data_IF_357268234934
#
_entry.id   IF_357268234934
#
_cell.length_a   1.000
_cell.length_b   1.000
_cell.length_c   1.000
_cell.angle_alpha   90.00
_cell.angle_beta   90.00
_cell.angle_gamma   90.00
#
_symmetry.space_group_name_H-M   'P 1'
#
loop_
_entity.id
_entity.type
_entity.pdbx_description
1 polymer ?
#
# COMPACT_ATOMS: atom_id res chain seq x y z
N UNK A 1 -2.36 1.28 18.32
CA UNK A 1 -0.85 1.24 18.20
C UNK A 1 -0.51 1.26 16.63
N UNK A 2 -1.46 0.35 15.66
CA UNK A 2 -0.61 -0.09 14.15
C UNK A 2 -0.35 1.94 13.37
N UNK A 3 -1.56 2.61 13.94
CA UNK A 3 -1.46 4.15 13.05
C UNK A 3 0.23 4.57 13.33
N UNK A 4 0.34 4.65 14.61
CA UNK A 4 2.16 5.23 14.88
C UNK A 4 3.11 4.37 14.58
N UNK A 5 2.98 3.29 14.27
CA UNK A 5 4.00 2.63 13.43
C UNK A 5 3.96 2.66 11.90
N UNK A 6 2.90 2.80 10.76
CA UNK A 6 2.72 3.22 9.95
C UNK A 6 3.36 4.41 9.39
N UNK A 7 3.00 5.51 10.63
CA UNK A 7 4.13 7.10 10.59
C UNK A 7 5.25 6.78 10.37
N UNK A 8 5.45 6.42 11.61
CA UNK A 8 6.84 5.99 11.77
C UNK A 8 7.60 5.53 10.54
N UNK A 9 6.72 4.17 10.26
CA UNK A 9 7.28 3.35 9.13
C UNK A 9 7.80 4.23 7.28
N UNK A 10 6.70 5.74 7.49
CA UNK A 10 6.73 6.42 6.79
C UNK A 10 7.40 7.59 6.86
N UNK A 11 7.47 8.48 8.02
CA UNK A 11 8.62 9.43 8.09
C UNK A 11 9.91 8.72 8.05
N UNK A 12 10.46 7.05 8.56
CA UNK A 12 11.64 6.36 8.26
C UNK A 12 11.79 6.48 7.01
N UNK A 13 10.99 5.77 6.09
CA UNK A 13 11.05 6.30 4.43
C UNK A 13 11.11 7.48 3.91
N UNK A 14 10.64 7.92 3.76
CA UNK A 14 10.56 9.84 3.49
C UNK A 14 12.18 9.99 3.71
N UNK A 15 12.67 10.17 5.11
CA UNK A 15 13.67 10.27 5.57
C UNK A 15 15.08 9.66 4.80
N UNK A 16 14.84 8.22 4.67
CA UNK A 16 15.83 7.73 3.89
C UNK A 16 16.21 8.23 2.58
N UNK A 17 14.92 8.15 2.01
CA UNK A 17 14.97 8.83 0.28
C UNK A 17 15.98 10.63 0.72
N UNK A 18 15.85 10.89 1.60
CA UNK A 18 16.15 12.40 1.82
C UNK A 18 17.86 12.79 1.70
N UNK A 19 17.96 11.27 2.48
CA UNK A 19 19.78 11.46 2.89
C UNK A 19 20.82 10.95 2.20
N UNK A 20 20.82 9.91 1.25
CA UNK A 20 21.62 9.54 0.47
C UNK A 20 21.40 8.93 -0.81
N UNK A 21 19.99 8.60 -1.58
CA UNK A 21 20.00 7.62 -2.90
C UNK A 21 18.74 8.49 -4.08
N UNK A 22 19.03 9.54 -3.92
CA UNK A 22 17.93 10.58 -5.11
C UNK A 22 17.13 9.23 -5.25
N UNK A 23 16.53 8.24 -4.85
CA UNK A 23 15.49 7.20 -5.24
C UNK A 23 14.33 7.66 -5.57
N UNK A 24 14.03 7.97 -6.39
CA UNK A 24 12.08 8.52 -7.08
C UNK A 24 11.33 7.78 -6.67
N UNK A 25 10.85 7.31 -5.44
CA UNK A 25 9.05 6.79 -5.22
C UNK A 25 8.50 7.10 -5.34
N UNK A 26 7.20 6.46 -5.39
CA UNK A 26 5.89 6.75 -5.57
C UNK A 26 5.27 6.49 -4.45
N UNK A 27 3.95 6.86 -3.91
CA UNK A 27 3.44 6.95 -2.63
C UNK A 27 1.92 6.84 -3.30
N UNK A 28 1.39 5.24 -3.42
CA UNK A 28 -0.36 5.25 -3.53
C UNK A 28 -1.24 5.16 -2.88
N UNK A 29 -1.74 5.62 -2.27
CA UNK A 29 -3.20 5.39 -1.10
C UNK A 29 -4.23 4.92 -1.83
N UNK A 30 -4.43 3.68 -0.88
CA UNK A 30 -5.51 2.90 -1.69
C UNK A 30 -6.96 2.85 -0.55
N UNK A 31 -7.95 3.27 -0.32
CA UNK A 31 -9.23 2.98 -0.50
C UNK A 31 -9.91 2.11 -1.42
N UNK A 32 -10.34 0.98 -0.45
CA UNK A 32 -11.38 0.16 -1.09
C UNK A 32 -12.89 0.70 -1.08
N UNK A 33 -13.68 1.05 -2.37
CA UNK A 33 -14.41 1.40 -1.95
C UNK A 33 -15.65 0.18 -1.73
N UNK A 34 -16.62 1.02 -1.00
CA UNK A 34 -17.65 -0.12 -0.25
C UNK A 34 -16.90 -0.97 0.82
N UNK A 35 -15.77 -1.03 1.01
CA UNK A 35 -15.38 -2.22 2.00
C UNK A 35 -16.05 -2.56 3.23
N UNK A 36 -16.64 -1.46 4.01
CA UNK A 36 -17.33 -1.50 4.85
C UNK A 36 -18.82 -2.29 4.94
N UNK A 37 -18.98 -2.46 3.18
CA UNK A 37 -20.12 -3.17 2.83
C UNK A 37 -19.74 -5.20 3.35
N UNK A 38 -18.73 -5.22 2.95
CA UNK A 38 -17.95 -6.47 2.93
C UNK A 38 -17.95 -6.80 4.12
N UNK A 39 -17.57 -5.80 5.30
CA UNK A 39 -17.35 -6.25 6.79
C UNK A 39 -19.12 -6.80 7.06
N UNK A 40 -19.53 -5.64 6.80
CA UNK A 40 -20.89 -5.85 7.19
C UNK A 40 -21.74 -7.03 6.85
N UNK A 41 -21.51 -7.65 5.47
CA UNK A 41 -22.21 -9.00 4.97
C UNK A 41 -21.32 -9.62 5.28
N UNK A 42 -20.12 -10.07 5.60
CA UNK A 42 -18.93 -11.43 5.50
C UNK A 42 -18.56 -11.31 7.21
N UNK A 43 -18.62 -10.39 7.14
CA UNK A 43 -17.54 -9.85 8.87
C UNK A 43 -16.27 -9.74 8.69
N UNK A 44 -15.41 -9.40 9.72
CA UNK A 44 -14.22 -8.94 9.48
C UNK A 44 -13.05 -9.36 8.96
N UNK A 45 -13.51 -10.93 9.62
CA UNK A 45 -12.54 -11.98 9.07
C UNK A 45 -12.46 -11.85 7.92
N UNK A 46 -13.28 -11.74 6.70
CA UNK A 46 -13.31 -11.78 5.09
C UNK A 46 -12.97 -10.60 5.00
N UNK A 47 -12.96 -9.72 5.22
CA UNK A 47 -12.34 -8.03 5.05
C UNK A 47 -10.92 -7.88 5.25
N UNK A 48 -10.41 -9.28 6.27
CA UNK A 48 -9.11 -9.12 6.59
C UNK A 48 -8.61 -9.85 5.22
N UNK A 49 -9.34 -11.02 4.93
CA UNK A 49 -8.44 -12.10 3.86
C UNK A 49 -8.87 -11.45 2.26
N UNK A 50 -9.73 -9.91 2.11
CA UNK A 50 -10.02 -9.70 1.16
C UNK A 50 -8.79 -8.43 0.88
N UNK A 51 -8.34 -7.78 2.17
CA UNK A 51 -7.28 -6.75 2.04
C UNK A 51 -5.77 -7.60 1.96
N UNK A 52 -5.82 -8.50 2.07
CA UNK A 52 -4.97 -9.66 2.05
C UNK A 52 -4.60 -9.83 0.47
N UNK A 53 -5.67 -10.51 0.01
CA UNK A 53 -5.54 -10.76 -1.65
C UNK A 53 -5.52 -9.56 -2.35
N UNK A 54 -5.97 -8.32 -1.77
CA UNK A 54 -5.56 -7.00 -2.97
C UNK A 54 -4.04 -6.68 -2.59
N UNK A 55 -3.39 -6.71 -1.54
CA UNK A 55 -1.58 -6.49 -1.64
C UNK A 55 -1.16 -7.86 -2.21
N UNK A 56 -1.67 -8.90 -2.43
CA UNK A 56 -0.93 -9.72 -2.45
C UNK A 56 -1.56 -9.44 -4.05
N UNK A 57 -1.84 -9.66 -4.84
CA UNK A 57 -2.26 -9.30 -6.36
C UNK A 57 -1.19 -8.42 -7.12
N UNK A 58 -1.64 -6.80 -5.85
CA UNK A 58 -0.28 -5.90 -6.32
C UNK A 58 0.80 -6.33 -5.75
N UNK A 59 1.39 -7.24 -4.70
CA UNK A 59 3.11 -7.28 -5.18
C UNK A 59 3.07 -8.34 -5.91
N UNK A 60 2.63 -9.46 -5.97
CA UNK A 60 2.68 -10.19 -7.74
C UNK A 60 3.09 -8.99 -8.84
N UNK A 61 2.83 -8.22 -8.97
CA UNK A 61 3.13 -7.20 -10.15
C UNK A 61 4.86 -6.27 -10.14
N UNK A 62 4.61 -6.51 -8.58
CA UNK A 62 5.66 -5.49 -8.39
C UNK A 62 6.62 -6.10 -6.97
N UNK A 63 7.65 -6.60 -7.27
CA UNK A 63 8.51 -7.38 -6.11
C UNK A 63 9.95 -6.57 -6.44
N UNK A 64 9.75 -5.72 -6.34
CA UNK A 64 11.43 -4.29 -5.52
C UNK A 64 11.95 -4.38 -4.77
N UNK A 65 12.71 -5.20 -3.88
CA UNK A 65 13.52 -4.95 -2.92
C UNK A 65 13.29 -3.79 -2.15
N UNK A 66 12.88 -2.62 -2.75
CA UNK A 66 12.93 -1.26 -1.86
C UNK A 66 11.23 -0.75 -1.79
N UNK A 67 10.43 -1.75 -2.76
CA UNK A 67 8.98 -1.68 -2.63
C UNK A 67 8.29 -2.13 -1.41
N UNK A 68 7.42 -1.36 -0.83
CA UNK A 68 6.61 -1.84 0.36
C UNK A 68 5.13 -1.89 1.04
N UNK A 69 4.17 -2.73 1.27
CA UNK A 69 2.85 -2.12 1.69
C UNK A 69 2.68 -2.06 3.07
N UNK A 70 1.71 -1.66 3.37
CA UNK A 70 1.04 -0.77 4.93
C UNK A 70 0.24 -0.64 5.06
N UNK A 71 -0.71 -1.62 5.85
CA UNK A 71 -2.20 -1.46 5.92
C UNK A 71 -2.32 -0.47 7.23
N UNK A 72 -2.97 1.29 6.75
CA UNK A 72 -2.85 2.38 7.27
C UNK A 72 -4.36 2.63 7.95
N UNK A 73 -5.51 1.99 7.70
CA UNK A 73 -6.64 2.00 8.61
C UNK A 73 -7.34 0.84 8.01
N UNK A 74 -8.84 0.95 8.34
CA UNK A 74 -9.48 -0.56 8.41
C UNK A 74 -9.51 -0.89 7.08
N UNK A 75 -9.27 -0.17 6.28
CA UNK A 75 -9.55 -0.31 4.93
C UNK A 75 -8.80 0.00 3.87
N UNK A 76 -7.59 0.65 4.52
CA UNK A 76 -6.78 1.57 3.50
C UNK A 76 -5.42 1.15 3.58
N UNK A 77 -5.16 0.80 2.24
CA UNK A 77 -3.27 0.54 2.27
C UNK A 77 -2.53 1.40 1.65
N UNK A 78 -1.43 1.66 1.68
CA UNK A 78 -0.63 2.59 1.46
C UNK A 78 0.93 1.16 0.68
N UNK A 79 0.88 2.01 -0.53
CA UNK A 79 1.96 1.22 -1.31
C UNK A 79 3.16 2.28 -1.48
N UNK A 80 4.41 1.86 -1.33
CA UNK A 80 5.70 2.90 -2.01
C UNK A 80 6.47 1.74 -2.74
N UNK A 81 6.61 2.88 -4.13
CA UNK A 81 7.02 2.12 -5.27
C UNK A 81 8.25 2.97 -5.77
N UNK A 82 9.34 1.88 -5.70
CA UNK A 82 10.61 2.45 -5.99
C UNK A 82 11.33 2.38 -7.70
N UNK A 83 11.55 3.08 -8.32
CA UNK A 83 12.15 3.32 -9.34
C UNK A 83 10.83 2.98 -11.02
N UNK A 84 9.68 2.63 -10.39
CA UNK A 84 8.54 2.29 -11.15
C UNK A 84 8.04 3.52 -11.84
N UNK A 85 8.07 3.64 -12.97
CA UNK A 85 7.39 4.50 -14.20
C UNK A 85 6.05 4.85 -13.64
N UNK A 86 5.79 6.55 -14.17
CA UNK A 86 4.39 7.18 -13.70
C UNK A 86 2.90 5.81 -14.08
N UNK A 87 3.68 5.61 -15.57
CA UNK A 87 2.45 5.05 -16.48
C UNK A 87 2.30 3.26 -15.89
N UNK A 88 3.23 2.41 -15.25
CA UNK A 88 3.31 1.44 -14.51
C UNK A 88 2.62 1.82 -13.45
N UNK A 89 2.56 2.83 -12.72
CA UNK A 89 2.37 3.08 -11.00
C UNK A 89 0.67 3.20 -11.43
N UNK A 90 0.50 3.59 -12.98
CA UNK A 90 -0.92 3.77 -12.93
C UNK A 90 -1.68 2.67 -13.17
N UNK A 91 -1.18 1.83 -14.36
CA UNK A 91 -1.67 0.38 -14.68
C UNK A 91 -2.25 -0.56 -13.78
N UNK A 92 -1.96 -0.09 -12.62
CA UNK A 92 -2.37 -1.02 -11.37
C UNK A 92 -3.54 -0.48 -10.86
N UNK A 93 -3.93 0.74 -10.97
CA UNK A 93 -5.29 0.71 -10.75
C UNK A 93 -6.65 1.25 -12.32
N UNK A 94 -5.70 1.09 -13.06
CA UNK A 94 -6.93 0.90 -14.29
C UNK A 94 -7.15 -0.17 -15.09
N UNK A 95 -8.03 -0.88 -14.34
CA UNK A 95 -9.12 -1.72 -15.12
C UNK A 95 -10.82 -1.86 -15.02
#
# INVERSE_FOLDING_TARGET
>A
MAKANVWRAFDSFVKWQDTEMQIKAKLILLDIDKFKNVNDIYGHDVGDEVLIEVANKITQQYQRVNDFIARVTGEGLVFVLTGTGMERAKALFCY
#
